data_IF_401386305205
#
_entry.id   IF_401386305205
#
_cell.length_a   1.000
_cell.length_b   1.000
_cell.length_c   1.000
_cell.angle_alpha   90.00
_cell.angle_beta   90.00
_cell.angle_gamma   90.00
#
_symmetry.space_group_name_H-M   'P 1'
#
loop_
_entity.id
_entity.type
_entity.pdbx_description
1 polymer ?
#
# COMPACT_ATOMS: atom_id res chain seq x y z
N UNK A 1 11.88 -22.97 10.86
CA UNK A 1 10.67 -22.01 11.43
C UNK A 1 10.41 -20.27 11.39
N UNK A 2 11.17 -20.11 10.63
CA UNK A 2 11.53 -18.64 9.96
C UNK A 2 10.39 -17.72 8.85
N UNK A 3 9.92 -19.08 8.41
CA UNK A 3 9.44 -18.69 6.93
C UNK A 3 7.66 -18.32 6.96
N UNK A 4 7.23 -18.87 8.44
CA UNK A 4 5.76 -19.00 8.66
C UNK A 4 5.60 -16.94 9.28
N UNK A 5 6.05 -16.44 9.78
CA UNK A 5 5.91 -15.16 10.09
C UNK A 5 5.40 -13.80 8.62
N UNK A 6 6.07 -14.21 7.71
CA UNK A 6 5.89 -14.16 6.14
C UNK A 6 4.61 -14.21 5.75
N UNK A 7 3.72 -15.18 5.89
CA UNK A 7 2.76 -15.69 5.78
C UNK A 7 1.48 -15.24 6.46
N UNK A 8 1.31 -14.87 7.26
CA UNK A 8 0.51 -13.92 8.04
C UNK A 8 -0.08 -12.44 8.18
N UNK A 9 0.29 -12.06 6.20
CA UNK A 9 0.15 -10.93 5.62
C UNK A 9 -0.73 -11.52 4.57
N UNK A 10 -2.12 -11.19 4.93
CA UNK A 10 -3.01 -11.11 3.96
C UNK A 10 -2.53 -10.66 2.53
N UNK A 11 -2.20 -11.24 1.69
CA UNK A 11 -1.20 -10.95 0.45
C UNK A 11 -2.53 -10.81 -0.90
N UNK A 12 -3.28 -10.26 -0.47
CA UNK A 12 -4.33 -10.47 -1.54
C UNK A 12 -4.40 -9.35 -2.77
N UNK A 13 -4.42 -9.48 -3.73
CA UNK A 13 -4.59 -8.54 -4.51
C UNK A 13 -6.16 -7.76 -4.84
N UNK A 14 -6.21 -6.10 -3.75
CA UNK A 14 -7.51 -6.08 -4.28
C UNK A 14 -7.61 -4.83 -5.32
N UNK A 15 -8.38 -5.17 -6.27
CA UNK A 15 -9.03 -3.90 -7.04
C UNK A 15 -9.37 -2.74 -6.41
N UNK A 16 -8.72 -1.79 -6.58
CA UNK A 16 -8.49 -0.48 -6.34
C UNK A 16 -9.44 0.18 -6.62
N UNK A 17 -10.51 0.72 -5.64
CA UNK A 17 -11.39 1.04 -6.55
C UNK A 17 -11.06 2.72 -6.17
N UNK A 18 -10.39 3.25 -5.72
CA UNK A 18 -9.86 4.71 -5.21
C UNK A 18 -8.80 5.27 -6.77
N UNK A 19 -8.37 3.67 -7.50
CA UNK A 19 -7.67 3.89 -8.62
C UNK A 19 -8.21 3.67 -9.62
N UNK A 20 -9.24 3.21 -9.79
CA UNK A 20 -10.33 3.41 -11.22
C UNK A 20 -10.04 4.67 -11.80
N UNK A 21 -9.77 4.64 -13.07
CA UNK A 21 -9.15 5.61 -14.27
C UNK A 21 -7.94 6.06 -14.00
N UNK A 22 -6.83 6.25 -13.08
CA UNK A 22 -6.03 6.60 -12.68
C UNK A 22 -5.06 6.13 -13.12
N UNK A 23 -4.18 6.52 -13.63
CA UNK A 23 -2.40 5.75 -13.96
C UNK A 23 -1.87 5.28 -12.12
N UNK A 24 -0.82 4.64 -12.85
CA UNK A 24 0.18 4.14 -11.33
C UNK A 24 0.32 5.62 -11.08
N UNK A 25 0.99 7.00 -11.18
CA UNK A 25 1.54 7.53 -10.32
C UNK A 25 0.33 8.47 -9.43
N UNK A 26 -0.77 8.65 -10.22
CA UNK A 26 -2.07 9.00 -9.43
C UNK A 26 -2.67 8.13 -8.52
N UNK A 27 -2.11 6.85 -8.45
CA UNK A 27 -2.62 5.64 -7.44
C UNK A 27 -1.77 5.79 -6.74
N UNK A 28 -0.54 5.58 -6.63
CA UNK A 28 0.64 6.12 -5.66
C UNK A 28 0.18 7.23 -5.28
N UNK A 29 0.43 8.22 -5.49
CA UNK A 29 -0.30 9.85 -4.53
C UNK A 29 -1.77 9.36 -3.77
N UNK A 30 -2.37 8.66 -4.72
CA UNK A 30 -3.73 8.76 -3.85
C UNK A 30 -3.89 7.96 -2.35
N UNK A 31 -3.14 6.43 -2.27
CA UNK A 31 -2.83 5.91 -1.20
C UNK A 31 -1.85 6.58 -0.37
N UNK A 32 -1.01 7.05 -0.75
CA UNK A 32 -0.18 7.98 0.06
C UNK A 32 -0.98 9.43 0.90
N UNK A 33 -1.83 10.03 0.29
CA UNK A 33 -2.82 10.91 0.97
C UNK A 33 -3.79 10.14 1.80
N UNK A 34 -4.49 9.11 1.31
CA UNK A 34 -5.34 8.13 2.19
C UNK A 34 -4.52 7.74 3.73
N UNK A 35 -3.43 7.19 3.30
CA UNK A 35 -2.78 6.86 4.84
C UNK A 35 -1.90 7.48 5.45
N UNK A 36 -1.98 9.51 4.95
CA UNK A 36 -1.02 10.44 5.40
C UNK A 36 -0.04 9.86 6.19
N UNK A 37 0.68 8.99 5.06
CA UNK A 37 1.89 8.34 5.46
C UNK A 37 3.07 8.87 4.97
N UNK A 38 4.18 9.03 4.72
CA UNK A 38 5.60 9.46 4.27
C UNK A 38 6.08 8.42 3.60
N UNK A 39 6.33 8.60 2.57
CA UNK A 39 7.21 7.85 1.58
C UNK A 39 8.48 7.49 1.67
N UNK A 40 8.98 6.04 2.00
CA UNK A 40 10.96 6.27 1.81
C UNK A 40 11.13 6.85 1.07
N UNK A 41 12.27 7.56 0.92
CA UNK A 41 12.85 8.07 -0.24
C UNK A 41 13.03 7.53 -1.82
N UNK A 42 12.28 8.67 -2.60
CA UNK A 42 11.86 8.51 -3.76
C UNK A 42 11.01 7.22 -4.42
N UNK A 43 10.55 6.51 -3.37
CA UNK A 43 9.52 5.51 -3.58
C UNK A 43 8.24 5.52 -4.11
N UNK A 44 7.75 6.92 -3.71
CA UNK A 44 6.49 7.40 -4.78
C UNK A 44 6.76 8.21 -6.58
N UNK A 45 8.56 8.49 -6.42
CA UNK A 45 8.30 8.46 -7.71
C UNK A 45 8.12 7.50 -9.15
N UNK A 46 7.01 7.20 -9.87
CA UNK A 46 7.40 6.14 -10.89
C UNK A 46 7.71 6.39 -12.12
N UNK A 47 8.37 5.52 -12.47
CA UNK A 47 9.58 5.53 -13.81
C UNK A 47 7.91 5.39 -14.58
N UNK A 48 9.00 6.62 -16.19
CA UNK A 48 7.70 6.59 -16.90
C UNK A 48 7.50 5.24 -17.89
N UNK A 49 6.25 5.19 -17.83
CA UNK A 49 5.71 3.37 -18.97
C UNK A 49 6.10 2.38 -18.10
N UNK A 50 5.90 2.81 -16.71
CA UNK A 50 6.22 1.47 -16.04
C UNK A 50 5.13 0.57 -15.74
N UNK A 51 4.63 -0.79 -15.93
CA UNK A 51 3.41 -1.44 -15.69
C UNK A 51 3.16 -1.92 -14.39
N UNK A 52 4.15 -1.64 -13.44
CA UNK A 52 3.70 -2.15 -12.10
C UNK A 52 4.92 -1.18 -11.08
N UNK A 53 4.45 -0.60 -9.83
CA UNK A 53 5.09 0.49 -8.94
C UNK A 53 5.27 -0.52 -7.59
N UNK A 54 6.72 -0.05 -6.79
CA UNK A 54 6.47 -0.39 -5.57
C UNK A 54 6.80 0.90 -4.90
N UNK A 55 5.59 1.29 -4.10
CA UNK A 55 5.67 2.67 -2.52
C UNK A 55 5.94 2.16 -1.43
N UNK A 56 6.68 2.40 -0.74
CA UNK A 56 7.06 2.31 0.79
C UNK A 56 6.71 3.31 1.36
N UNK A 57 6.04 2.81 2.54
CA UNK A 57 5.17 4.28 3.41
C UNK A 57 6.30 3.97 4.88
N UNK A 58 6.21 4.99 5.57
CA UNK A 58 6.42 4.80 6.49
C UNK A 58 5.84 5.88 7.91
N UNK A 59 4.99 5.65 8.91
CA UNK A 59 4.49 6.34 9.75
C UNK A 59 4.48 5.90 11.26
N UNK A 60 3.78 6.65 11.68
CA UNK A 60 3.21 6.76 13.75
C UNK A 60 1.94 6.57 13.60
N UNK A 61 1.16 5.68 14.32
CA UNK A 61 0.20 5.50 14.47
C UNK A 61 -0.34 6.61 15.81
N UNK A 62 -1.16 6.59 16.16
CA UNK A 62 -1.65 6.90 17.93
C UNK A 62 -1.14 6.09 18.79
N UNK A 63 -0.66 6.99 20.18
CA UNK A 63 0.09 5.50 20.67
C UNK A 63 1.89 5.54 20.68
N UNK A 64 2.20 6.11 19.52
CA UNK A 64 3.56 6.34 19.18
C UNK A 64 3.64 4.57 18.51
N UNK A 65 2.91 4.26 18.00
CA UNK A 65 3.20 2.82 17.03
C UNK A 65 3.89 3.40 15.95
N UNK A 66 4.98 2.26 15.53
CA UNK A 66 5.08 2.47 14.08
C UNK A 66 4.61 1.31 13.49
N UNK A 67 4.50 1.83 11.45
CA UNK A 67 4.09 1.21 11.17
C UNK A 67 5.25 1.33 9.42
N UNK A 68 5.22 0.23 9.23
CA UNK A 68 5.69 0.21 7.65
C UNK A 68 4.89 -0.29 6.48
N UNK A 69 4.62 0.26 5.77
CA UNK A 69 3.56 -0.25 4.39
C UNK A 69 4.19 -0.16 3.13
N UNK A 70 4.47 -1.55 2.70
CA UNK A 70 4.52 -1.59 1.21
C UNK A 70 3.46 -1.87 0.56
N UNK A 71 3.20 -1.06 -0.32
CA UNK A 71 2.57 -1.06 -1.62
C UNK A 71 3.13 -1.27 -2.91
N UNK A 72 1.99 -2.60 -3.65
CA UNK A 72 2.66 -3.34 -5.13
C UNK A 72 1.60 -2.85 -5.83
N UNK A 73 1.53 -2.07 -6.86
CA UNK A 73 0.72 -1.38 -7.80
C UNK A 73 1.35 -2.35 -9.14
N UNK A 74 0.25 -2.93 -9.97
CA UNK A 74 0.04 -3.37 -11.37
C UNK A 74 -0.92 -3.23 -12.04
N UNK A 75 -0.79 -2.73 -13.27
CA UNK A 75 -1.96 -2.34 -14.53
C UNK A 75 -2.59 -3.64 -14.53
N UNK A 76 -3.75 -3.51 -14.34
CA UNK A 76 -5.02 -4.66 -14.85
C UNK A 76 -5.79 -4.23 -15.95
N UNK A 77 -5.69 -5.10 -16.70
CA UNK A 77 -6.88 -4.75 -18.14
C UNK A 77 -6.22 -2.92 -19.08
N UNK A 78 -7.22 -2.35 -19.17
CA UNK A 78 -7.09 -1.64 -20.57
C UNK A 78 -6.09 -0.47 -19.73
N UNK A 79 -6.76 -0.33 -18.48
CA UNK A 79 -5.91 1.06 -17.76
C UNK A 79 -6.04 0.63 -16.15
N UNK A 80 -6.98 0.08 -15.27
CA UNK A 80 -7.25 -0.36 -14.29
C UNK A 80 -6.15 -0.56 -13.49
N UNK A 81 -5.71 -0.13 -12.17
CA UNK A 81 -4.81 -0.68 -10.52
C UNK A 81 -5.40 -1.23 -10.28
N UNK A 82 -4.34 -2.42 -10.02
CA UNK A 82 -4.31 -3.46 -9.23
C UNK A 82 -3.59 -3.05 -7.95
N UNK A 83 -3.87 -3.37 -6.68
CA UNK A 83 -2.58 -2.84 -5.47
C UNK A 83 -3.01 -4.36 -4.63
N UNK A 84 -1.52 -4.34 -4.07
CA UNK A 84 -1.52 -5.29 -3.03
C UNK A 84 -0.87 -4.56 -1.83
N UNK A 85 -1.17 -5.07 -0.87
CA UNK A 85 -0.92 -3.62 0.88
C UNK A 85 -0.07 -5.24 1.46
N UNK A 86 0.96 -4.34 1.98
CA UNK A 86 1.38 -5.33 2.90
C UNK A 86 1.93 -4.47 4.33
N UNK A 87 1.13 -4.42 5.54
CA UNK A 87 1.18 -3.72 6.93
C UNK A 87 2.07 -4.20 7.71
N UNK A 88 2.98 -3.94 8.19
CA UNK A 88 3.90 -4.51 9.16
C UNK A 88 3.95 -3.13 10.46
N UNK A 89 3.44 -3.80 11.69
CA UNK A 89 3.64 -2.96 13.09
C UNK A 89 3.38 -3.86 14.14
N UNK A 90 3.96 -3.77 15.43
CA UNK A 90 3.91 -4.33 16.21
C UNK A 90 2.72 -4.60 17.14
N UNK A 91 1.55 -3.87 16.64
CA UNK A 91 0.40 -4.18 17.38
C UNK A 91 -0.74 -4.00 15.78
N UNK A 92 -1.44 -5.70 16.46
CA UNK A 92 -2.24 -6.00 15.74
C UNK A 92 -3.58 -4.95 15.12
N UNK A 93 -3.98 -4.27 16.02
CA UNK A 93 -4.89 -3.49 16.08
C UNK A 93 -4.68 -2.36 14.99
N UNK A 94 -3.40 -2.26 14.98
CA UNK A 94 -2.55 -0.88 13.73
C UNK A 94 -2.91 -1.44 12.55
N UNK A 95 -2.41 -3.13 12.47
CA UNK A 95 -2.33 -3.36 11.48
C UNK A 95 -3.80 -3.87 10.91
N UNK A 96 -4.44 -3.94 11.28
CA UNK A 96 -6.23 -4.52 10.94
C UNK A 96 -6.87 -2.92 10.56
N UNK A 97 -6.56 -1.89 11.44
CA UNK A 97 -6.87 -0.18 11.02
C UNK A 97 -6.32 -0.11 9.62
N UNK A 98 -5.42 -0.18 9.35
CA UNK A 98 -5.09 0.47 7.94
C UNK A 98 -5.18 -0.28 6.84
N UNK A 99 -5.71 -1.67 7.76
CA UNK A 99 -5.54 -2.74 6.29
C UNK A 99 -7.41 -2.12 5.87
N UNK A 100 -8.32 -1.84 6.93
CA UNK A 100 -9.68 -1.47 6.66
C UNK A 100 -10.03 -0.08 5.91
N UNK A 101 -8.96 0.92 6.52
CA UNK A 101 -9.15 2.34 5.89
C UNK A 101 -8.89 2.20 4.19
N UNK A 102 -8.12 1.06 3.89
CA UNK A 102 -7.28 1.18 2.44
C UNK A 102 -8.93 0.49 1.82
N UNK A 103 -9.72 -0.51 2.66
CA UNK A 103 -10.76 -1.29 1.90
C UNK A 103 -12.00 -0.62 2.06
N UNK A 104 -12.27 0.63 2.83
CA UNK A 104 -13.14 1.44 2.88
C UNK A 104 -12.66 2.66 2.05
N UNK A 105 -12.02 2.96 1.29
CA UNK A 105 -11.74 4.42 0.51
C UNK A 105 -12.15 3.72 -0.56
#
# INVERSE_FOLDING_TARGET
MLGKAWEMILSMWMNMALAQGRNLAEAVIAVINLLGMQPCEGTEVVATNSRSHTCLLSGVFLGNVRVLVRLQFGIHGSRDVAMKLAVRSEDEAVRDTIHEIVSSG
#
